data_IF_116348057697
#
_entry.id   IF_116348057697
#
_cell.length_a   1.000
_cell.length_b   1.000
_cell.length_c   1.000
_cell.angle_alpha   90.00
_cell.angle_beta   90.00
_cell.angle_gamma   90.00
#
_symmetry.space_group_name_H-M   'P 1'
#
loop_
_entity.id
_entity.type
_entity.pdbx_description
1 polymer ?
#
# COMPACT_ATOMS: atom_id res chain seq x y z
N UNK A 1 21.60 -40.32 38.27
CA UNK A 1 21.30 -40.44 36.86
C UNK A 1 19.72 -40.18 36.47
N UNK A 2 19.60 -38.91 36.59
CA UNK A 2 18.25 -38.49 35.55
C UNK A 2 18.15 -38.67 34.49
N UNK A 3 16.91 -39.34 34.06
CA UNK A 3 16.66 -39.66 32.72
C UNK A 3 15.73 -38.32 32.05
N UNK A 4 16.15 -37.81 31.86
CA UNK A 4 14.67 -36.46 30.76
C UNK A 4 14.39 -37.29 29.87
N UNK A 5 13.16 -37.56 30.24
CA UNK A 5 12.55 -38.13 29.12
C UNK A 5 11.86 -37.10 27.81
N UNK A 6 12.27 -37.11 26.52
CA UNK A 6 11.87 -36.64 25.45
C UNK A 6 10.49 -36.89 25.11
N UNK A 7 9.65 -35.96 25.13
CA UNK A 7 8.38 -36.00 24.75
C UNK A 7 8.63 -35.67 23.11
N UNK A 8 8.38 -37.01 22.39
CA UNK A 8 8.42 -36.94 20.60
C UNK A 8 7.05 -35.95 20.74
N UNK A 9 6.96 -34.99 20.11
CA UNK A 9 5.56 -34.02 19.46
C UNK A 9 5.52 -33.91 18.30
N UNK A 10 4.41 -35.35 18.23
CA UNK A 10 3.81 -35.79 17.20
C UNK A 10 4.10 -34.42 15.82
N UNK A 11 4.06 -34.69 14.75
CA UNK A 11 4.19 -33.74 13.46
C UNK A 11 2.68 -33.31 13.21
N UNK A 12 1.50 -34.08 13.45
CA UNK A 12 0.46 -33.24 13.06
C UNK A 12 -0.43 -32.48 13.84
N UNK A 13 0.50 -32.22 15.05
CA UNK A 13 -0.40 -31.53 16.45
C UNK A 13 0.88 -30.16 15.85
N UNK A 14 1.82 -30.32 15.64
CA UNK A 14 2.67 -29.02 15.36
C UNK A 14 2.63 -28.50 13.99
N UNK A 15 1.61 -29.11 13.08
CA UNK A 15 1.32 -28.65 11.44
C UNK A 15 -0.30 -27.86 12.09
N UNK A 16 -1.19 -29.04 13.05
CA UNK A 16 -2.34 -27.97 13.42
C UNK A 16 -2.20 -26.88 14.36
N UNK A 17 -1.31 -26.57 15.05
CA UNK A 17 -0.75 -25.38 15.85
C UNK A 17 -0.42 -24.11 14.80
N UNK A 18 0.75 -24.63 13.93
CA UNK A 18 1.30 -23.79 13.12
C UNK A 18 -0.08 -23.13 12.24
N UNK A 19 -1.08 -24.08 12.00
CA UNK A 19 -2.04 -23.71 11.46
C UNK A 19 -3.03 -22.41 11.95
N UNK A 20 -3.44 -23.20 13.13
CA UNK A 20 -3.90 -22.07 13.90
C UNK A 20 -3.28 -21.04 14.26
N UNK A 21 -2.35 -21.00 14.39
CA UNK A 21 -1.58 -19.36 14.65
C UNK A 21 -1.53 -18.62 13.56
N UNK A 22 -0.87 -19.35 12.23
CA UNK A 22 -1.35 -18.59 10.81
C UNK A 22 -2.88 -17.76 11.00
N UNK A 23 -3.82 -18.73 10.64
CA UNK A 23 -5.47 -17.80 10.66
C UNK A 23 -5.52 -16.93 11.84
N UNK A 24 -5.03 -17.43 12.92
CA UNK A 24 -5.35 -16.28 14.22
C UNK A 24 -4.92 -14.97 13.84
N UNK A 25 -3.83 -15.14 13.89
CA UNK A 25 -2.97 -14.10 13.29
C UNK A 25 -2.91 -13.24 11.80
N UNK A 26 -3.79 -13.77 10.70
CA UNK A 26 -4.40 -13.72 9.69
C UNK A 26 -6.10 -12.74 10.20
N UNK A 27 -6.67 -13.32 10.88
CA UNK A 27 -8.00 -12.57 11.25
C UNK A 27 -8.13 -11.63 12.35
N UNK A 28 -6.76 -11.21 13.14
CA UNK A 28 -6.64 -9.99 13.67
C UNK A 28 -5.54 -8.47 12.86
N UNK A 29 -5.63 -8.64 11.56
CA UNK A 29 -4.96 -7.29 11.38
C UNK A 29 -6.02 -6.66 10.53
N UNK A 30 -6.73 -5.75 11.60
CA UNK A 30 -7.08 -4.45 10.90
C UNK A 30 -6.10 -3.78 10.62
N UNK A 31 -5.95 -3.45 9.80
CA UNK A 31 -5.08 -1.83 9.33
C UNK A 31 -5.56 -1.12 10.20
N UNK A 32 -4.05 -0.21 10.91
CA UNK A 32 -4.21 0.22 11.60
C UNK A 32 -3.93 1.79 10.71
N UNK A 33 -4.50 2.79 10.74
CA UNK A 33 -4.79 4.37 9.92
C UNK A 33 -4.16 4.95 11.01
N UNK A 34 -2.52 5.29 11.17
CA UNK A 34 -2.28 6.64 12.12
C UNK A 34 -2.65 7.36 11.34
N UNK A 35 -2.78 8.84 12.12
CA UNK A 35 -3.34 10.00 11.27
C UNK A 35 -1.80 10.84 11.07
N UNK A 36 -1.31 11.74 10.12
CA UNK A 36 -0.18 12.27 9.11
C UNK A 36 0.13 13.20 10.57
N UNK A 37 1.65 13.07 11.14
CA UNK A 37 2.10 14.95 11.45
C UNK A 37 1.47 15.83 10.78
N UNK A 38 0.70 16.83 11.84
CA UNK A 38 0.38 18.06 11.51
C UNK A 38 0.93 19.35 12.14
N UNK A 39 1.86 19.87 11.45
CA UNK A 39 2.17 21.22 12.00
C UNK A 39 1.72 22.30 12.05
N UNK A 40 0.42 22.91 12.78
CA UNK A 40 0.17 24.12 12.56
C UNK A 40 0.84 25.78 13.28
N UNK A 41 1.06 26.36 12.11
CA UNK A 41 1.54 28.00 12.86
C UNK A 41 0.21 28.63 12.68
N UNK A 42 -1.02 28.50 12.13
CA UNK A 42 -2.17 29.34 12.67
C UNK A 42 -3.21 28.60 11.80
N UNK A 43 -4.63 28.90 11.73
CA UNK A 43 -5.37 28.11 11.24
C UNK A 43 -6.15 28.15 9.79
N UNK A 44 -4.94 28.68 9.30
CA UNK A 44 -5.31 28.99 7.64
C UNK A 44 -4.05 28.95 7.34
N UNK A 45 -2.82 28.07 8.04
CA UNK A 45 -1.26 28.19 7.77
C UNK A 45 -0.68 26.91 8.83
N UNK A 46 -0.32 25.53 7.73
CA UNK A 46 -0.21 24.28 8.82
C UNK A 46 0.45 23.34 7.53
N UNK A 47 1.35 22.80 8.04
CA UNK A 47 2.18 21.43 6.79
C UNK A 47 1.49 20.24 7.59
N UNK A 48 1.30 19.15 6.14
CA UNK A 48 1.08 17.79 7.31
C UNK A 48 1.27 16.68 6.44
N UNK A 49 2.59 16.32 7.15
CA UNK A 49 3.68 14.65 6.49
C UNK A 49 2.77 13.41 7.00
N UNK A 50 2.53 12.60 6.24
CA UNK A 50 1.61 11.23 6.01
C UNK A 50 2.75 10.39 5.27
N UNK A 51 2.60 9.20 5.77
CA UNK A 51 3.26 8.07 5.29
C UNK A 51 2.41 6.68 5.17
N UNK A 52 2.04 6.03 4.27
CA UNK A 52 1.33 5.06 3.74
C UNK A 52 2.83 3.95 3.76
N UNK A 53 2.71 2.74 4.28
CA UNK A 53 3.47 1.39 4.37
C UNK A 53 2.85 0.27 4.07
N UNK A 54 3.13 -0.98 3.21
CA UNK A 54 2.75 -2.22 2.76
C UNK A 54 4.09 -2.84 2.49
N UNK A 55 3.36 -4.03 3.28
CA UNK A 55 4.43 -5.32 3.06
C UNK A 55 3.88 -6.43 3.38
N UNK A 56 4.69 -7.27 2.26
CA UNK A 56 4.04 -8.31 2.42
C UNK A 56 4.79 -9.70 3.14
N UNK A 57 4.83 -11.16 3.72
CA UNK A 57 4.95 -12.62 4.14
C UNK A 57 4.52 -13.57 3.22
N UNK A 58 5.60 -14.07 2.13
CA UNK A 58 5.05 -15.43 1.88
C UNK A 58 5.78 -16.86 2.39
N UNK A 59 5.15 -17.90 2.82
CA UNK A 59 5.89 -18.70 3.10
C UNK A 59 5.44 -20.09 2.12
N UNK A 60 6.18 -20.31 1.42
CA UNK A 60 5.96 -21.37 0.29
C UNK A 60 7.13 -22.91 0.46
N UNK A 61 6.48 -23.98 0.83
CA UNK A 61 6.89 -25.29 0.31
C UNK A 61 7.77 -25.39 -1.02
N UNK A 62 8.36 -25.83 -1.08
CA UNK A 62 9.52 -26.22 -2.30
C UNK A 62 9.62 -25.33 -3.75
N UNK A 63 9.76 -24.32 -2.63
CA UNK A 63 10.40 -22.83 -3.75
C UNK A 63 11.27 -22.28 -3.46
N UNK A 64 12.00 -22.80 -2.26
CA UNK A 64 13.53 -22.59 -2.21
C UNK A 64 14.56 -23.16 -3.08
N UNK A 65 14.56 -22.22 -4.46
CA UNK A 65 15.80 -22.17 -5.37
C UNK A 65 16.11 -23.38 -5.49
N UNK A 66 16.22 -24.98 -4.89
CA UNK A 66 17.04 -25.99 -4.84
C UNK A 66 15.83 -27.17 -5.39
N UNK A 67 15.99 -27.96 -6.78
CA UNK A 67 14.60 -28.55 -7.39
C UNK A 67 14.92 -29.71 -6.53
N UNK A 68 14.31 -30.67 -5.86
CA UNK A 68 13.76 -31.63 -4.52
C UNK A 68 14.14 -31.57 -3.49
N UNK A 69 14.75 -30.17 -3.03
CA UNK A 69 14.08 -29.95 -1.22
C UNK A 69 13.13 -29.56 -0.76
N UNK A 70 12.57 -30.34 -0.43
CA UNK A 70 11.61 -30.32 0.93
C UNK A 70 11.26 -28.97 1.77
N UNK A 71 12.51 -27.89 1.52
CA UNK A 71 12.47 -26.12 2.56
C UNK A 71 11.29 -25.46 1.76
N UNK A 72 11.02 -24.95 3.15
CA UNK A 72 10.28 -23.68 3.04
C UNK A 72 10.92 -22.34 2.40
N UNK A 73 10.72 -22.16 1.59
CA UNK A 73 10.62 -20.38 1.38
C UNK A 73 10.22 -19.60 2.06
N UNK A 74 10.35 -18.54 3.00
CA UNK A 74 9.98 -17.87 3.61
C UNK A 74 10.34 -16.39 3.11
N UNK A 75 9.48 -15.41 2.03
CA UNK A 75 9.89 -14.27 1.71
C UNK A 75 9.00 -12.80 2.20
N UNK A 76 9.81 -12.11 2.58
CA UNK A 76 9.41 -10.73 2.83
C UNK A 76 9.65 -9.48 1.91
N UNK A 77 8.88 -9.00 1.50
CA UNK A 77 8.28 -7.81 0.45
C UNK A 77 8.48 -6.30 1.17
N UNK A 78 9.15 -5.05 0.69
CA UNK A 78 8.19 -3.67 1.13
C UNK A 78 7.56 -3.76 -0.35
N UNK A 79 6.12 -4.05 -0.53
CA UNK A 79 5.60 -3.72 -1.61
C UNK A 79 5.52 -2.12 -2.06
N UNK A 80 5.22 -1.62 -0.87
CA UNK A 80 4.67 -0.09 -1.38
C UNK A 80 4.85 0.60 -0.08
N UNK A 81 5.94 2.07 -0.56
CA UNK A 81 5.56 3.37 0.23
C UNK A 81 4.85 4.72 -0.17
N UNK A 82 4.41 4.97 0.72
CA UNK A 82 3.77 6.58 -0.19
C UNK A 82 4.20 7.42 0.97
N UNK A 83 4.33 8.67 0.34
CA UNK A 83 4.77 10.24 1.03
C UNK A 83 3.58 10.76 0.73
N UNK A 84 3.30 11.48 1.78
CA UNK A 84 2.21 12.62 1.30
C UNK A 84 2.48 13.94 2.28
N UNK A 85 2.38 14.84 1.21
CA UNK A 85 2.84 16.49 1.97
C UNK A 85 1.91 16.97 1.76
N UNK A 86 1.22 17.73 2.71
CA UNK A 86 -0.10 18.96 2.29
C UNK A 86 0.62 19.94 2.82
N UNK A 87 -0.14 20.90 2.68
CA UNK A 87 -0.24 22.40 3.23
C UNK A 87 -0.94 23.02 2.71
N UNK A 88 -1.68 24.09 3.70
CA UNK A 88 -2.06 25.45 3.69
C UNK A 88 -0.91 26.32 3.92
N UNK A 89 -1.05 27.59 2.45
CA UNK A 89 -0.13 28.45 2.48
C UNK A 89 -0.98 29.43 3.48
N UNK A 90 -2.42 29.97 2.11
CA UNK A 90 -3.09 31.10 3.13
C UNK A 90 -4.62 30.19 2.82
N UNK A 91 -5.61 31.24 3.06
CA UNK A 91 -7.19 30.59 3.81
C UNK A 91 -7.68 30.32 2.55
N UNK A 92 -7.22 30.54 1.01
CA UNK A 92 -7.47 30.11 -0.16
C UNK A 92 -6.83 29.31 -1.06
N UNK A 93 -5.00 28.91 -0.64
CA UNK A 93 -4.38 28.06 -0.99
C UNK A 93 -3.78 27.03 -0.45
N UNK A 94 -3.99 26.24 -0.92
CA UNK A 94 -3.56 25.00 -0.55
C UNK A 94 -2.58 24.47 -1.78
N UNK A 95 -1.66 23.47 -0.45
CA UNK A 95 -0.50 22.43 -1.55
C UNK A 95 -0.69 21.14 -1.63
N UNK A 96 -0.99 20.44 -2.15
CA UNK A 96 -0.80 19.14 -2.08
C UNK A 96 0.66 17.77 -2.99
N UNK A 97 1.17 17.24 -2.45
CA UNK A 97 2.29 16.49 -3.00
C UNK A 97 2.38 15.00 -2.53
N UNK A 98 2.05 14.25 -3.16
CA UNK A 98 2.33 12.33 -2.81
C UNK A 98 3.16 11.68 -3.72
N UNK A 99 4.23 11.16 -3.20
CA UNK A 99 5.13 10.37 -3.93
C UNK A 99 4.91 8.68 -3.52
N UNK A 100 5.05 8.44 -4.32
CA UNK A 100 5.07 6.51 -4.35
C UNK A 100 6.25 5.89 -4.81
N UNK A 101 6.51 4.88 -4.10
CA UNK A 101 7.99 3.65 -4.53
C UNK A 101 6.94 2.59 -4.37
N UNK A 102 6.79 1.93 -5.45
CA UNK A 102 6.12 0.74 -5.71
C UNK A 102 7.52 -0.35 -5.95
N UNK A 103 7.31 -1.93 -5.46
CA UNK A 103 8.11 -2.76 -5.73
C UNK A 103 9.66 -1.99 -4.81
N UNK A 104 9.04 -1.38 -3.52
CA UNK A 104 10.93 -1.01 -2.84
C UNK A 104 11.92 -2.10 -2.55
N UNK A 105 11.46 -3.03 -1.99
CA UNK A 105 12.32 -3.93 -1.85
C UNK A 105 13.20 -4.69 -2.98
N UNK A 106 13.15 -4.34 -4.49
CA UNK A 106 13.51 -4.71 -5.63
C UNK A 106 14.19 -3.50 -6.51
N UNK A 107 14.71 -2.67 -5.71
CA UNK A 107 14.96 -1.72 -6.62
C UNK A 107 14.19 -0.06 -7.33
N UNK A 108 12.87 -0.26 -6.41
CA UNK A 108 11.88 0.29 -7.11
C UNK A 108 12.01 1.76 -7.67
N UNK A 109 11.50 2.25 -8.38
CA UNK A 109 11.22 3.88 -9.04
C UNK A 109 10.25 4.40 -7.99
N UNK A 110 10.67 5.46 -7.29
CA UNK A 110 10.16 6.49 -6.74
C UNK A 110 9.34 7.61 -7.68
N UNK A 111 7.94 7.46 -7.96
CA UNK A 111 7.23 8.85 -8.91
C UNK A 111 6.80 9.16 -8.30
N UNK A 112 6.74 10.84 -8.55
CA UNK A 112 5.47 11.66 -7.93
C UNK A 112 3.90 11.45 -8.96
N UNK A 113 3.09 10.81 -7.66
CA UNK A 113 1.59 10.97 -7.81
C UNK A 113 1.12 12.37 -8.03
N UNK A 114 0.88 13.23 -7.13
CA UNK A 114 0.06 14.24 -6.88
C UNK A 114 1.05 15.81 -6.85
N UNK A 115 1.05 16.81 -7.42
CA UNK A 115 1.60 18.03 -7.70
C UNK A 115 0.23 18.92 -7.54
N UNK A 116 -0.30 19.63 -6.55
CA UNK A 116 -1.34 20.06 -7.06
C UNK A 116 -1.30 21.18 -6.20
N UNK A 117 -1.98 22.79 -6.77
CA UNK A 117 -2.47 23.89 -6.26
C UNK A 117 -3.32 23.71 -6.48
N UNK A 118 -4.01 23.91 -5.03
CA UNK A 118 -5.35 23.81 -4.55
C UNK A 118 -5.61 25.30 -4.23
N UNK A 119 -6.87 26.39 -4.90
CA UNK A 119 -7.51 27.57 -4.96
C UNK A 119 -9.00 27.13 -5.01
N UNK A 120 -9.33 27.26 -3.52
CA UNK A 120 -10.90 26.87 -2.87
C UNK A 120 -10.63 28.33 -1.74
N UNK A 121 -11.24 29.33 -2.96
CA UNK A 121 -12.11 30.67 -1.88
C UNK A 121 -13.63 30.55 -2.15
N UNK A 122 -14.22 29.67 -2.64
CA UNK A 122 -15.88 29.61 -2.42
C UNK A 122 -15.96 27.73 -2.44
N UNK A 123 -16.42 27.59 -1.22
CA UNK A 123 -17.11 25.90 -1.43
C UNK A 123 -17.42 25.38 -2.73
N UNK A 124 -18.45 25.86 -3.58
CA UNK A 124 -18.84 25.39 -4.54
C UNK A 124 -18.20 25.61 -5.69
N UNK A 125 -17.53 26.55 -5.57
CA UNK A 125 -16.14 26.99 -6.97
C UNK A 125 -14.83 26.88 -6.09
N UNK A 126 -13.43 25.83 -6.69
CA UNK A 126 -12.68 25.04 -6.49
C UNK A 126 -11.64 25.42 -7.64
N UNK A 127 -10.28 25.71 -8.00
CA UNK A 127 -9.49 25.33 -9.18
C UNK A 127 -8.49 24.70 -8.40
N UNK A 128 -8.47 23.45 -9.32
CA UNK A 128 -6.86 22.76 -8.68
C UNK A 128 -5.90 22.93 -10.01
N UNK A 129 -4.76 23.08 -9.75
CA UNK A 129 -4.38 22.76 -10.78
C UNK A 129 -2.51 22.01 -10.66
N UNK A 130 -2.64 21.34 -11.88
CA UNK A 130 -1.31 20.59 -11.48
C UNK A 130 -1.40 19.17 -11.62
N UNK A 131 -0.51 18.20 -11.13
CA UNK A 131 -0.70 17.13 -11.88
C UNK A 131 -1.70 16.59 -10.48
N UNK A 132 -2.88 15.82 -10.78
CA UNK A 132 -3.50 15.30 -10.16
C UNK A 132 -4.37 14.30 -10.60
N UNK A 133 -5.20 13.09 -9.50
CA UNK A 133 -5.55 11.95 -9.74
C UNK A 133 -6.81 12.91 -10.71
N UNK A 134 -7.48 12.10 -11.88
CA UNK A 134 -8.80 12.41 -12.74
C UNK A 134 -9.86 11.80 -11.49
N UNK A 135 -10.77 13.01 -11.03
CA UNK A 135 -11.91 12.58 -10.39
C UNK A 135 -13.12 11.29 -11.52
N UNK A 136 -12.81 10.53 -10.72
CA UNK A 136 -13.34 8.74 -11.86
C UNK A 136 -13.81 8.28 -10.46
N UNK A 137 -14.02 7.05 -10.49
CA UNK A 137 -14.93 5.80 -9.02
C UNK A 137 -14.26 5.72 -7.89
N UNK A 138 -14.76 5.70 -7.01
CA UNK A 138 -14.33 5.51 -5.65
C UNK A 138 -13.60 4.31 -5.12
N UNK A 139 -13.15 3.79 -6.04
CA UNK A 139 -12.32 2.31 -6.14
C UNK A 139 -10.72 3.57 -5.76
N UNK A 140 -10.94 3.88 -7.31
CA UNK A 140 -9.43 4.78 -7.62
C UNK A 140 -8.68 6.09 -6.53
N UNK A 141 -10.22 6.67 -5.81
CA UNK A 141 -9.85 7.42 -4.90
C UNK A 141 -9.80 6.62 -3.63
N UNK A 142 -9.76 5.17 -3.47
CA UNK A 142 -9.60 4.66 -2.04
C UNK A 142 -8.15 4.66 -1.79
N UNK A 143 -7.40 4.23 -3.30
CA UNK A 143 -5.72 3.98 -2.97
C UNK A 143 -5.37 2.61 -2.70
N UNK A 144 -4.21 2.33 -2.63
CA UNK A 144 -3.79 1.15 -1.88
C UNK A 144 -3.90 0.83 -0.09
N UNK A 145 -3.94 2.24 0.36
CA UNK A 145 -3.73 1.79 1.78
C UNK A 145 -4.97 1.89 2.77
N UNK A 146 -6.04 2.33 1.85
CA UNK A 146 -7.68 2.44 2.77
C UNK A 146 -8.67 1.54 1.91
N UNK A 147 -8.32 0.47 1.53
CA UNK A 147 -8.45 -1.15 0.77
C UNK A 147 -9.03 -2.04 1.57
N UNK A 148 -9.74 -2.32 1.87
CA UNK A 148 -10.00 -3.71 2.30
C UNK A 148 -9.32 -5.21 1.60
N UNK A 149 -9.07 -5.06 0.08
CA UNK A 149 -8.91 -5.81 -0.37
C UNK A 149 -7.16 -5.65 -0.88
N UNK A 150 -5.99 -6.51 -0.74
CA UNK A 150 -5.08 -5.71 -0.58
C UNK A 150 -4.27 -5.50 -1.79
N UNK A 151 -4.62 -6.31 -3.29
CA UNK A 151 -4.05 -5.63 -4.47
C UNK A 151 -5.61 -6.14 -5.22
N UNK A 152 -6.55 -4.67 -5.04
CA UNK A 152 -7.77 -4.47 -5.08
C UNK A 152 -7.18 -4.13 -7.05
N UNK A 153 -6.55 -3.34 -7.78
CA UNK A 153 -6.43 -3.17 -8.85
C UNK A 153 -6.04 -4.35 -9.46
N UNK A 154 -4.68 -5.09 -9.24
CA UNK A 154 -3.90 -6.17 -9.95
C UNK A 154 -4.88 -7.68 -9.62
N UNK A 155 -5.72 -7.62 -9.23
CA UNK A 155 -6.99 -8.91 -8.78
C UNK A 155 -8.53 -8.40 -9.20
N UNK A 156 -8.48 -7.42 -10.02
CA UNK A 156 -9.52 -6.41 -10.57
C UNK A 156 -10.85 -7.03 -10.46
N UNK A 157 -12.09 -6.58 -9.72
CA UNK A 157 -13.41 -7.21 -9.75
C UNK A 157 -13.43 -6.78 -11.06
N UNK A 158 -14.33 -7.96 -12.20
CA UNK A 158 -14.72 -8.31 -13.62
C UNK A 158 -14.94 -6.65 -14.56
N UNK A 159 -15.28 -5.40 -13.61
CA UNK A 159 -16.02 -5.21 -14.41
C UNK A 159 -14.80 -3.98 -15.37
N UNK A 160 -13.60 -3.75 -15.21
CA UNK A 160 -13.00 -2.26 -15.24
C UNK A 160 -11.39 -2.89 -15.46
N UNK A 161 -11.21 -3.72 -16.89
CA UNK A 161 -9.85 -4.72 -17.37
C UNK A 161 -8.62 -3.57 -17.50
N UNK A 162 -9.06 -1.91 -17.54
CA UNK A 162 -7.96 -0.95 -17.81
C UNK A 162 -6.99 -0.76 -17.04
N UNK A 163 -7.61 -1.04 -15.54
CA UNK A 163 -6.55 -1.11 -14.43
C UNK A 163 -6.10 -2.11 -13.90
N UNK A 164 -6.11 -3.54 -14.87
CA UNK A 164 -5.31 -5.02 -14.46
C UNK A 164 -3.63 -4.37 -14.84
N UNK A 165 -3.06 -3.49 -14.98
CA UNK A 165 -1.51 -2.97 -15.16
C UNK A 165 -0.66 -3.32 -14.33
N UNK A 166 -0.02 -4.91 -14.11
CA UNK A 166 1.04 -4.78 -13.47
C UNK A 166 2.69 -3.86 -13.14
N UNK A 167 2.91 -3.50 -14.75
CA UNK A 167 4.04 -3.08 -15.48
C UNK A 167 3.70 -1.80 -15.26
N UNK A 168 4.93 -1.09 -14.52
CA UNK A 168 5.11 0.32 -14.50
C UNK A 168 6.11 0.79 -15.86
N UNK A 169 5.22 1.71 -16.53
CA UNK A 169 6.12 2.30 -18.19
C UNK A 169 6.00 3.94 -17.45
N UNK A 170 6.73 4.53 -18.52
CA UNK A 170 6.11 6.17 -18.77
C UNK A 170 5.41 6.59 -19.67
N UNK A 171 4.48 5.52 -20.13
CA UNK A 171 4.19 6.13 -21.51
C UNK A 171 2.32 6.57 -21.11
N UNK A 172 1.86 6.83 -19.99
CA UNK A 172 1.05 6.84 -19.67
C UNK A 172 0.18 5.35 -19.81
N UNK A 173 0.64 3.81 -19.90
CA UNK A 173 -0.22 3.02 -19.66
C UNK A 173 -0.66 2.29 -18.76
N UNK A 174 0.57 3.03 -17.40
CA UNK A 174 0.50 2.23 -15.99
C UNK A 174 -1.09 2.45 -15.70
N UNK A 175 -2.03 2.33 -16.12
CA UNK A 175 -3.14 2.18 -15.10
C UNK A 175 -3.42 1.13 -13.98
N UNK A 176 -3.66 1.58 -13.12
CA UNK A 176 -4.01 0.95 -11.82
C UNK A 176 -2.34 0.44 -10.81
N UNK A 177 -1.24 0.18 -11.87
CA UNK A 177 -0.12 -0.22 -11.23
C UNK A 177 0.00 0.31 -9.79
N UNK A 178 -0.04 1.68 -9.57
CA UNK A 178 0.52 2.55 -8.38
C UNK A 178 -0.83 2.44 -7.30
N UNK A 179 -1.85 1.74 -7.67
CA UNK A 179 -3.32 1.64 -7.30
C UNK A 179 -4.05 2.80 -7.27
N UNK A 180 -4.06 3.20 -8.48
CA UNK A 180 -4.83 4.39 -9.07
C UNK A 180 -5.34 4.63 -10.23
N UNK A 181 -5.68 4.82 -11.29
CA UNK A 181 -5.65 5.21 -12.48
C UNK A 181 -5.16 6.40 -12.53
N UNK A 182 -4.20 6.77 -13.00
CA UNK A 182 -3.97 8.07 -13.67
C UNK A 182 -4.06 8.73 -15.13
N UNK A 183 -5.46 8.35 -15.57
CA UNK A 183 -5.97 8.83 -16.54
C UNK A 183 -5.67 9.12 -17.97
N UNK A 184 -5.11 8.19 -18.34
CA UNK A 184 -4.57 8.03 -19.95
C UNK A 184 -5.52 7.58 -21.09
#
# INVERSE_FOLDING_TARGET
MNSYIEQAVSGRNVRLLCTAVLTALAAGQASNSYAGATFKIDDTKWVSVGAGLRSSFRAQEEAAGNPGAQKWNNDFALDNIRLYLNGQIHKYLKVEFNTDCQTCSNGGEVRVLDAIGKFEIDPMYNLWVGRMLVPAERREMNGPFYSAIYNIFSAGTPFESADYNLTIKSDGTSAGSFGRDDGA
#
